data_IF_062230351732
#
_entry.id   IF_062230351732
#
_cell.length_a   1.000
_cell.length_b   1.000
_cell.length_c   1.000
_cell.angle_alpha   90.00
_cell.angle_beta   90.00
_cell.angle_gamma   90.00
#
_symmetry.space_group_name_H-M   'P 1'
#
loop_
_entity.id
_entity.type
_entity.pdbx_description
1 polymer ?
#
# COMPACT_ATOMS: atom_id res chain seq x y z
N UNK A 1 1.01 8.38 4.55
CA UNK A 1 0.61 7.06 4.54
C UNK A 1 -0.72 7.04 5.08
N UNK A 2 -0.67 6.93 6.51
CA UNK A 2 -1.84 6.60 7.42
C UNK A 2 -2.83 8.03 7.45
N UNK A 3 -2.96 9.01 7.06
CA UNK A 3 -3.91 9.79 7.14
C UNK A 3 -4.48 9.74 5.08
N UNK A 4 -3.84 9.16 4.04
CA UNK A 4 -4.13 8.97 3.27
C UNK A 4 -5.07 7.70 3.05
N UNK A 5 -4.77 6.67 3.80
CA UNK A 5 -5.16 5.61 3.99
C UNK A 5 -6.44 5.64 4.66
N UNK A 6 -6.71 6.62 5.86
CA UNK A 6 -7.86 6.70 6.48
C UNK A 6 -9.00 7.81 5.56
N UNK A 7 -8.49 8.83 4.94
CA UNK A 7 -9.24 9.40 4.21
C UNK A 7 -9.75 8.27 3.20
N UNK A 8 -8.52 7.44 2.17
CA UNK A 8 -9.69 6.52 1.32
C UNK A 8 -10.38 5.70 1.94
N UNK A 9 -10.68 5.35 3.23
CA UNK A 9 -11.38 4.63 4.03
C UNK A 9 -13.02 4.98 4.57
N UNK A 10 -12.67 6.61 4.77
CA UNK A 10 -13.79 7.38 4.71
C UNK A 10 -14.46 7.47 3.98
N UNK A 11 -14.01 7.97 2.51
CA UNK A 11 -14.19 7.62 1.38
C UNK A 11 -15.25 6.55 1.08
N UNK A 12 -14.78 5.38 0.69
CA UNK A 12 -15.30 4.32 1.01
C UNK A 12 -16.65 4.09 1.97
N UNK A 13 -16.28 4.46 3.08
CA UNK A 13 -17.18 4.67 3.90
C UNK A 13 -18.73 5.48 3.69
N UNK A 14 -18.78 6.41 3.11
CA UNK A 14 -18.90 7.37 2.76
C UNK A 14 -20.59 6.72 1.53
N UNK A 15 -19.23 6.62 0.72
CA UNK A 15 -19.76 6.07 -0.98
C UNK A 15 -20.58 4.39 -0.43
N UNK A 16 -20.37 3.68 0.11
CA UNK A 16 -20.19 2.06 0.24
C UNK A 16 -20.42 2.27 1.77
N UNK A 17 -21.40 2.30 2.65
CA UNK A 17 -21.61 2.20 4.08
C UNK A 17 -21.46 0.62 4.70
N UNK A 18 -21.77 -0.15 3.99
CA UNK A 18 -21.72 -1.73 3.90
C UNK A 18 -20.30 -2.57 3.49
N UNK A 19 -19.69 -1.92 2.88
CA UNK A 19 -18.20 -2.25 1.95
C UNK A 19 -17.59 -3.10 2.72
N UNK A 20 -17.37 -4.14 2.85
CA UNK A 20 -16.31 -5.23 4.18
C UNK A 20 -15.15 -5.00 3.39
N UNK A 21 -13.91 -4.54 4.47
CA UNK A 21 -12.42 -4.65 4.21
C UNK A 21 -11.91 -5.74 4.36
N UNK A 22 -10.94 -6.52 3.22
CA UNK A 22 -10.31 -7.43 3.89
C UNK A 22 -8.60 -7.41 3.66
N UNK A 23 -8.27 -7.54 4.50
CA UNK A 23 -6.61 -7.26 5.10
C UNK A 23 -5.80 -8.76 5.15
N UNK A 24 -4.65 -8.82 4.60
CA UNK A 24 -3.77 -10.06 5.17
C UNK A 24 -3.96 -10.19 6.27
N UNK A 25 -3.23 -11.79 6.49
CA UNK A 25 -3.33 -12.19 8.24
C UNK A 25 -1.65 -12.46 7.78
N UNK A 26 -0.46 -12.33 8.68
CA UNK A 26 -0.80 -11.12 9.19
C UNK A 26 -1.07 -9.47 8.25
N UNK A 27 -1.09 -8.74 8.74
CA UNK A 27 -1.03 -7.16 8.74
C UNK A 27 -0.61 -6.09 8.76
N UNK A 28 0.13 -4.95 8.51
CA UNK A 28 0.25 -3.75 9.96
C UNK A 28 -0.73 -3.54 10.76
N UNK A 29 -0.24 -3.53 11.67
CA UNK A 29 -1.09 -3.46 13.35
C UNK A 29 -1.75 -2.46 13.06
N UNK A 30 -1.31 -0.81 12.48
CA UNK A 30 -2.86 -0.27 12.49
C UNK A 30 -3.97 -0.37 11.31
N UNK A 31 -3.64 -1.34 10.56
CA UNK A 31 -5.07 -1.14 9.58
C UNK A 31 -6.29 -1.60 9.95
N UNK A 32 -5.92 -2.44 11.00
CA UNK A 32 -7.39 -3.05 11.43
C UNK A 32 -8.25 -2.08 12.54
N UNK A 33 -7.39 -1.62 13.69
CA UNK A 33 -7.68 -0.22 14.19
C UNK A 33 -8.16 0.94 13.32
N UNK A 34 -7.34 1.55 11.94
CA UNK A 34 -8.50 2.49 11.43
C UNK A 34 -9.72 1.73 10.80
N UNK A 35 -10.03 0.76 10.05
CA UNK A 35 -11.01 0.26 9.75
C UNK A 35 -12.18 0.04 10.50
N UNK A 36 -11.86 -0.81 12.02
CA UNK A 36 -12.80 -0.88 12.54
C UNK A 36 -13.13 1.22 13.51
N UNK A 37 -12.69 1.88 13.74
CA UNK A 37 -12.64 3.07 14.21
C UNK A 37 -13.75 3.93 12.89
N UNK A 38 -13.37 3.59 11.67
CA UNK A 38 -14.22 4.05 10.70
C UNK A 38 -15.62 3.14 10.52
N UNK A 39 -15.76 2.69 11.45
CA UNK A 39 -16.93 1.70 11.36
C UNK A 39 -17.49 0.77 10.21
N UNK A 40 -15.94 0.09 9.45
CA UNK A 40 -16.04 -0.50 8.40
C UNK A 40 -16.04 -2.26 8.67
N UNK A 41 -16.69 -3.19 8.17
CA UNK A 41 -16.44 -4.11 8.29
C UNK A 41 -14.90 -4.85 7.89
N UNK A 42 -14.33 -5.48 8.96
CA UNK A 42 -12.76 -5.76 9.14
C UNK A 42 -12.81 -7.61 8.52
N UNK A 43 -12.31 -7.98 7.48
CA UNK A 43 -11.68 -9.54 6.96
C UNK A 43 -10.68 -9.52 7.07
N UNK A 44 -9.91 -10.81 6.74
CA UNK A 44 -8.87 -11.51 6.67
C UNK A 44 -8.62 -12.16 5.66
N UNK A 45 -7.85 -12.13 4.64
CA UNK A 45 -7.55 -13.31 4.11
C UNK A 45 -6.01 -14.06 4.19
N UNK A 46 -5.99 -15.47 3.92
CA UNK A 46 -4.74 -15.89 4.44
C UNK A 46 -3.62 -15.55 3.70
N UNK A 47 -2.49 -15.53 4.04
CA UNK A 47 -0.57 -14.61 3.35
C UNK A 47 0.18 -15.33 3.97
N UNK A 48 0.29 -15.35 5.08
CA UNK A 48 1.17 -16.65 5.66
C UNK A 48 1.42 -17.42 5.93
N UNK A 49 1.93 -18.41 5.60
CA UNK A 49 2.31 -19.61 6.44
C UNK A 49 3.27 -19.76 7.28
N UNK A 50 2.65 -19.81 8.69
CA UNK A 50 3.34 -19.68 9.82
C UNK A 50 4.43 -20.70 10.10
N UNK A 51 4.32 -21.80 9.53
CA UNK A 51 5.14 -22.55 9.85
C UNK A 51 6.78 -23.00 8.71
N UNK A 52 6.06 -22.40 7.69
CA UNK A 52 6.66 -22.68 6.45
C UNK A 52 7.41 -20.76 6.28
N UNK A 53 7.28 -20.26 6.92
CA UNK A 53 7.50 -18.70 6.44
C UNK A 53 7.55 -18.21 5.34
N UNK A 54 6.19 -18.56 4.33
CA UNK A 54 6.06 -18.73 2.92
C UNK A 54 4.82 -18.11 3.05
N UNK A 55 4.52 -17.61 1.59
CA UNK A 55 3.37 -16.72 1.00
C UNK A 55 2.41 -18.26 0.63
N UNK A 56 0.91 -18.03 1.49
CA UNK A 56 0.08 -19.23 0.97
C UNK A 56 -0.80 -18.92 0.02
N UNK A 57 0.03 -18.84 -1.35
CA UNK A 57 -0.50 -18.31 -2.68
C UNK A 57 -1.90 -18.63 -2.91
N UNK A 58 -1.74 -19.90 -2.60
CA UNK A 58 -2.99 -20.81 -3.52
C UNK A 58 -4.36 -19.91 -2.63
N UNK A 59 -4.15 -20.22 -1.33
CA UNK A 59 -5.07 -20.15 -0.10
C UNK A 59 -5.45 -18.68 -0.34
N UNK A 60 -4.44 -17.60 -1.04
CA UNK A 60 -4.96 -16.26 -0.73
C UNK A 60 -5.52 -16.05 -2.34
N UNK A 61 -5.19 -16.94 -3.50
CA UNK A 61 -6.02 -16.65 -4.57
C UNK A 61 -7.85 -17.01 -4.26
N UNK A 62 -7.63 -18.31 -3.58
CA UNK A 62 -9.00 -18.51 -3.15
C UNK A 62 -10.04 -17.52 -2.68
N UNK A 63 -9.45 -17.14 -1.46
CA UNK A 63 -10.14 -16.69 -1.21
C UNK A 63 -10.56 -15.03 -1.88
N UNK A 64 -9.54 -14.52 -2.34
CA UNK A 64 -9.83 -13.29 -3.57
C UNK A 64 -10.69 -13.69 -4.57
N UNK A 65 -11.03 -15.16 -4.82
CA UNK A 65 -12.00 -15.15 -5.94
C UNK A 65 -13.35 -15.59 -5.55
N UNK A 66 -13.30 -15.44 -4.35
CA UNK A 66 -14.91 -15.82 -3.79
C UNK A 66 -15.73 -14.22 -3.44
N UNK A 67 -14.97 -13.30 -3.52
CA UNK A 67 -14.76 -11.39 -3.52
C UNK A 67 -15.70 -11.18 -4.20
N UNK A 68 -16.30 -9.94 -3.85
CA UNK A 68 -17.46 -9.19 -5.33
C UNK A 68 -17.34 -7.90 -4.73
N UNK A 69 -18.20 -7.62 -5.88
CA UNK A 69 -18.41 -5.69 -5.39
C UNK A 69 -18.67 -4.87 -4.27
N UNK A 70 -19.17 -5.94 -3.33
CA UNK A 70 -19.01 -5.22 -1.76
C UNK A 70 -17.58 -5.26 -1.32
N UNK A 71 -17.19 -5.88 -1.35
CA UNK A 71 -15.51 -6.05 -1.12
C UNK A 71 -14.41 -4.64 -1.23
N UNK A 72 -13.41 -4.51 -0.50
CA UNK A 72 -12.88 -3.87 -1.09
C UNK A 72 -11.22 -4.85 -0.04
N UNK A 73 -10.35 -4.81 -1.19
CA UNK A 73 -9.21 -5.58 -0.63
C UNK A 73 -7.52 -4.79 -0.54
N UNK A 74 -7.71 -4.40 0.41
CA UNK A 74 -6.63 -3.74 0.79
C UNK A 74 -5.28 -4.87 0.84
N UNK A 75 -4.02 -4.50 0.03
CA UNK A 75 -3.00 -4.79 -0.43
C UNK A 75 -1.66 -4.29 -0.01
N UNK A 76 -0.31 -4.51 0.12
CA UNK A 76 0.72 -3.68 0.41
C UNK A 76 1.61 -3.82 -1.14
N UNK A 77 2.00 -2.80 -0.96
CA UNK A 77 1.96 -2.89 -2.83
C UNK A 77 4.16 -3.34 -3.40
N UNK A 78 4.37 -3.25 -1.57
CA UNK A 78 6.01 -4.06 -1.72
C UNK A 78 6.40 -4.19 -0.18
N UNK A 79 7.21 -5.40 0.32
CA UNK A 79 8.01 -5.49 1.43
C UNK A 79 6.63 -5.42 2.81
N UNK A 80 5.77 -6.36 2.15
CA UNK A 80 4.66 -6.59 3.65
C UNK A 80 5.13 -6.57 4.75
N UNK A 81 4.59 -5.78 5.88
CA UNK A 81 4.79 -5.56 7.18
C UNK A 81 3.13 -6.74 7.60
N UNK A 82 3.99 -7.58 8.49
CA UNK A 82 5.24 -7.60 9.40
C UNK A 82 6.68 -8.56 8.58
N UNK A 83 5.96 -9.48 7.93
CA UNK A 83 6.30 -10.41 7.41
C UNK A 83 7.86 -10.24 6.32
N UNK A 84 7.82 -8.86 5.48
CA UNK A 84 8.60 -8.70 4.62
C UNK A 84 8.67 -9.51 3.70
N UNK A 85 7.95 -10.01 3.44
CA UNK A 85 7.35 -10.82 1.80
C UNK A 85 6.75 -9.53 0.86
N UNK A 86 7.08 -9.68 -0.36
CA UNK A 86 6.62 -9.20 -1.50
C UNK A 86 5.68 -10.81 -2.17
N UNK A 87 4.88 -9.98 -2.66
CA UNK A 87 4.09 -11.05 -4.21
C UNK A 87 4.91 -10.47 -5.59
N UNK A 88 4.89 -11.72 -5.77
CA UNK A 88 5.54 -11.83 -7.41
C UNK A 88 4.47 -11.04 -8.24
N UNK A 89 5.64 -10.80 -9.27
CA UNK A 89 4.85 -10.09 -11.15
C UNK A 89 3.66 -11.19 -11.32
N UNK A 90 3.59 -12.40 -11.45
CA UNK A 90 2.80 -13.53 -11.35
C UNK A 90 2.14 -13.63 -10.46
N UNK A 91 2.04 -13.54 -9.15
CA UNK A 91 0.86 -12.91 -8.58
C UNK A 91 -0.20 -11.92 -8.51
N UNK A 92 0.50 -10.75 -8.52
CA UNK A 92 -0.04 -9.35 -9.29
C UNK A 92 -0.95 -9.52 -10.37
N UNK A 93 -0.73 -10.53 -11.17
CA UNK A 93 -1.40 -10.70 -12.49
C UNK A 93 -2.60 -11.57 -12.23
N UNK A 94 -2.27 -12.28 -11.63
CA UNK A 94 -3.60 -13.28 -11.13
C UNK A 94 -4.37 -12.78 -10.11
N UNK A 95 -4.05 -11.85 -9.19
CA UNK A 95 -4.78 -10.66 -8.10
C UNK A 95 -5.53 -10.02 -9.17
N UNK A 96 -5.10 -9.49 -10.32
CA UNK A 96 -5.63 -8.23 -11.02
C UNK A 96 -6.43 -8.52 -12.24
N UNK A 97 -6.40 -10.14 -12.39
CA UNK A 97 -7.42 -10.92 -13.59
C UNK A 97 -8.55 -11.12 -12.36
N UNK A 98 -8.70 -11.53 -11.10
CA UNK A 98 -9.31 -11.80 -9.89
C UNK A 98 -10.36 -10.73 -9.75
N UNK A 99 -9.52 -9.75 -9.57
CA UNK A 99 -10.34 -8.13 -9.07
C UNK A 99 -11.13 -7.66 -10.58
N UNK A 100 -10.64 -8.11 -11.38
CA UNK A 100 -11.44 -7.82 -12.75
C UNK A 100 -12.82 -8.24 -12.86
N UNK A 101 -12.08 -9.80 -12.90
CA UNK A 101 -13.48 -10.83 -12.55
C UNK A 101 -14.78 -10.64 -12.00
N UNK A 102 -14.68 -10.00 -10.43
CA UNK A 102 -15.29 -10.00 -9.63
C UNK A 102 -15.62 -8.69 -8.72
N UNK A 103 -14.82 -7.67 -9.14
CA UNK A 103 -15.15 -6.40 -9.05
C UNK A 103 -14.69 -5.93 -7.63
N UNK A 104 -14.33 -6.54 -6.69
CA UNK A 104 -13.68 -6.23 -5.52
C UNK A 104 -12.78 -4.33 -5.72
N UNK A 105 -13.11 -3.62 -4.93
CA UNK A 105 -12.43 -2.52 -4.69
C UNK A 105 -10.99 -2.92 -4.21
N UNK A 106 -9.45 -2.67 -5.25
CA UNK A 106 -8.42 -3.11 -4.33
C UNK A 106 -7.72 -1.30 -4.03
N UNK A 107 -7.16 -2.09 -2.82
CA UNK A 107 -6.61 -0.65 -2.21
C UNK A 107 -4.99 -0.99 -1.89
N UNK A 108 -4.12 -0.14 -2.65
CA UNK A 108 -2.59 -0.53 -2.56
C UNK A 108 -2.19 0.38 -1.05
N UNK A 109 -1.18 -0.57 -0.15
CA UNK A 109 -0.62 0.71 0.54
C UNK A 109 0.40 0.70 0.01
N UNK A 110 1.49 1.51 -0.37
CA UNK A 110 2.69 1.72 -0.69
C UNK A 110 3.32 2.85 0.56
N UNK A 111 3.97 1.47 1.26
CA UNK A 111 4.61 2.47 2.41
C UNK A 111 6.60 2.16 2.01
N UNK A 112 6.96 1.38 1.25
CA UNK A 112 8.18 0.82 1.45
C UNK A 112 8.96 0.64 0.08
N UNK A 113 8.29 1.37 -0.96
CA UNK A 113 8.89 1.69 -2.34
C UNK A 113 10.10 1.99 -2.53
N UNK A 114 10.86 1.06 -2.95
CA UNK A 114 12.66 1.31 -3.42
C UNK A 114 13.54 0.36 -2.04
N UNK A 115 12.72 0.09 -0.92
CA UNK A 115 13.63 -0.42 -0.12
C UNK A 115 13.33 -2.04 -0.07
N UNK A 116 12.50 -2.68 -1.09
CA UNK A 116 12.76 -4.24 -1.49
C UNK A 116 13.48 -4.51 -2.75
N UNK A 117 13.31 -4.57 -3.62
CA UNK A 117 13.60 -4.77 -5.09
C UNK A 117 14.41 -3.44 -5.82
N UNK A 118 13.74 -2.49 -5.50
CA UNK A 118 13.74 -1.30 -5.88
C UNK A 118 13.13 -0.58 -6.99
N UNK A 119 13.15 1.05 -6.82
CA UNK A 119 12.17 1.97 -6.98
C UNK A 119 11.07 1.46 -8.17
N UNK A 120 11.53 1.08 -9.38
CA UNK A 120 10.47 0.15 -10.39
C UNK A 120 10.12 -0.84 -10.14
N UNK A 121 10.79 -1.63 -9.86
CA UNK A 121 10.43 -3.52 -9.44
C UNK A 121 9.40 -3.28 -8.07
N UNK A 122 9.28 -2.63 -7.10
CA UNK A 122 8.76 -2.51 -6.09
C UNK A 122 6.93 -1.84 -6.39
N UNK A 123 6.91 -0.81 -7.56
CA UNK A 123 6.22 -0.41 -8.34
C UNK A 123 5.40 -1.45 -9.12
N UNK A 124 5.79 -2.47 -9.57
CA UNK A 124 5.44 -3.23 -10.94
C UNK A 124 4.12 -3.24 -10.36
N UNK A 125 3.58 -3.77 -9.15
CA UNK A 125 2.09 -4.22 -8.99
C UNK A 125 1.49 -3.48 -8.92
N UNK A 126 2.05 -1.94 -8.56
CA UNK A 126 0.56 -1.18 -8.20
C UNK A 126 0.06 -0.64 -10.08
N UNK A 127 1.09 -0.71 -11.06
CA UNK A 127 1.49 -0.96 -12.40
C UNK A 127 0.64 -1.94 -13.04
N UNK A 128 0.48 -2.96 -12.67
CA UNK A 128 -0.03 -4.00 -13.23
C UNK A 128 -1.67 -4.13 -12.67
N UNK A 129 -1.83 -3.74 -11.30
CA UNK A 129 -3.35 -3.31 -11.03
C UNK A 129 -3.77 -2.41 -12.01
N UNK A 130 -3.39 -1.22 -12.23
CA UNK A 130 -3.84 0.12 -12.83
C UNK A 130 -4.16 -0.36 -13.98
N UNK A 131 -3.19 -1.26 -14.78
CA UNK A 131 -3.66 -1.50 -16.53
C UNK A 131 -4.96 -2.86 -16.37
N UNK A 132 -5.35 -3.26 -15.32
CA UNK A 132 -6.56 -4.44 -15.39
C UNK A 132 -7.56 -3.58 -14.60
N UNK A 133 -8.02 -2.62 -14.05
CA UNK A 133 -8.94 -2.62 -13.06
C UNK A 133 -9.51 -1.56 -13.62
N UNK A 134 -10.85 -1.07 -13.54
CA UNK A 134 -12.04 0.41 -13.50
C UNK A 134 -11.51 1.45 -12.94
N UNK A 135 -11.29 1.05 -11.54
CA UNK A 135 -11.29 1.48 -9.89
C UNK A 135 -10.16 1.43 -9.26
N UNK A 136 -9.17 1.89 -8.84
CA UNK A 136 -7.76 1.66 -7.61
C UNK A 136 -7.65 3.00 -6.61
N UNK A 137 -7.44 2.54 -5.28
CA UNK A 137 -6.82 3.17 -4.72
C UNK A 137 -5.74 2.75 -3.50
N UNK A 138 -5.01 4.07 -4.17
CA UNK A 138 -3.43 3.93 -3.49
C UNK A 138 -2.96 4.75 -2.20
N UNK A 139 -2.56 3.99 -1.24
CA UNK A 139 -2.49 5.08 -0.54
C UNK A 139 -0.83 4.96 0.19
N UNK A 140 -0.21 6.10 0.04
CA UNK A 140 1.58 6.48 -0.89
C UNK A 140 2.28 6.92 0.56
N UNK A 141 3.28 6.46 1.05
CA UNK A 141 4.02 6.96 2.21
C UNK A 141 5.20 7.52 1.90
N UNK A 142 5.99 8.33 1.99
CA UNK A 142 7.04 9.29 2.00
C UNK A 142 8.08 8.91 3.59
N UNK A 143 7.29 8.43 4.40
CA UNK A 143 8.31 8.31 5.81
C UNK A 143 9.15 7.04 5.82
N UNK A 144 9.49 6.36 4.75
CA UNK A 144 10.65 5.32 4.69
C UNK A 144 11.58 5.91 3.94
N UNK A 145 10.94 5.83 2.58
CA UNK A 145 11.81 6.09 1.13
C UNK A 145 12.46 7.27 1.20
N UNK A 146 12.09 8.27 1.83
CA UNK A 146 12.79 9.52 1.81
C UNK A 146 12.91 9.94 3.47
N UNK A 147 12.46 9.33 4.25
CA UNK A 147 12.98 9.22 5.63
C UNK A 147 12.44 10.53 6.58
N UNK A 148 11.64 11.20 6.12
CA UNK A 148 10.32 11.77 6.40
C UNK A 148 9.27 11.61 7.38
N UNK A 149 9.81 10.97 8.50
CA UNK A 149 9.22 10.03 9.31
C UNK A 149 8.04 10.84 10.12
N UNK A 150 8.26 12.32 10.50
CA UNK A 150 7.90 13.28 11.64
C UNK A 150 7.03 14.11 11.21
N UNK A 151 7.40 14.51 9.45
CA UNK A 151 7.06 15.54 8.38
C UNK A 151 5.36 15.46 8.05
N UNK A 152 5.32 13.50 8.31
CA UNK A 152 3.83 13.37 8.12
C UNK A 152 3.51 13.56 6.43
N UNK A 153 4.30 12.73 5.73
CA UNK A 153 4.22 13.06 3.94
C UNK A 153 3.61 12.26 3.50
N UNK A 154 2.87 12.06 2.74
CA UNK A 154 1.78 11.06 1.60
C UNK A 154 1.29 11.75 1.26
N UNK A 155 0.54 10.76 -0.02
CA UNK A 155 -0.30 11.27 -0.52
C UNK A 155 -1.64 10.10 -0.98
N UNK A 156 -2.83 10.20 -1.02
CA UNK A 156 -4.02 9.51 -1.49
C UNK A 156 -4.13 9.84 -3.11
N UNK A 157 -3.60 8.65 -3.76
CA UNK A 157 -4.16 8.49 -5.19
C UNK A 157 -6.04 7.85 -5.81
N UNK A 158 -6.14 8.05 -6.56
CA UNK A 158 -8.02 7.50 -7.08
C UNK A 158 -7.39 7.51 -8.41
N UNK A 159 -8.11 6.00 -8.87
CA UNK A 159 -8.05 5.57 -10.36
C UNK A 159 -9.86 5.52 -10.90
N UNK A 160 -10.45 6.14 -11.89
CA UNK A 160 -12.00 5.58 -11.74
C UNK A 160 -11.78 5.54 -13.88
N UNK A 161 -13.18 5.04 -13.84
CA UNK A 161 -13.41 5.38 -15.01
C UNK A 161 -13.44 6.33 -16.45
N UNK A 162 -13.69 7.56 -15.52
CA UNK A 162 -13.56 9.26 -16.47
C UNK A 162 -13.84 10.51 -15.21
N UNK A 163 -13.11 10.89 -15.89
CA UNK A 163 -13.07 12.56 -14.89
C UNK A 163 -13.70 13.28 -14.21
N UNK A 164 -15.32 12.80 -14.35
CA UNK A 164 -16.48 13.14 -13.78
C UNK A 164 -16.45 12.55 -12.14
N UNK A 165 -16.28 11.42 -12.38
CA UNK A 165 -15.75 10.62 -11.16
C UNK A 165 -15.12 10.58 -10.70
N UNK A 166 -13.90 11.15 -10.99
CA UNK A 166 -12.61 11.56 -10.13
C UNK A 166 -12.67 12.77 -9.59
N UNK A 167 -13.25 13.77 -9.87
CA UNK A 167 -13.56 15.14 -9.73
C UNK A 167 -14.25 15.12 -8.27
N UNK A 168 -15.74 14.24 -8.83
CA UNK A 168 -16.58 14.05 -7.41
C UNK A 168 -15.84 13.20 -6.65
N UNK A 169 -14.89 12.23 -6.79
CA UNK A 169 -13.85 11.54 -5.24
C UNK A 169 -12.99 12.69 -4.84
N UNK A 170 -12.24 13.50 -5.80
CA UNK A 170 -11.42 14.77 -5.07
C UNK A 170 -12.27 15.62 -4.42
N UNK A 171 -13.06 15.91 -4.60
CA UNK A 171 -14.10 16.57 -3.97
C UNK A 171 -13.98 16.29 -2.59
N UNK A 172 -15.02 14.86 -2.13
CA UNK A 172 -14.98 14.36 -1.35
C UNK A 172 -14.02 14.36 -0.69
N UNK A 173 -12.45 13.93 -0.87
CA UNK A 173 -11.45 13.75 -0.31
C UNK A 173 -11.31 15.00 0.06
N UNK A 174 -11.13 15.84 -0.22
CA UNK A 174 -11.39 17.31 0.30
C UNK A 174 -12.07 17.71 1.45
N UNK A 175 -13.37 17.62 1.35
CA UNK A 175 -14.33 17.73 2.65
C UNK A 175 -13.78 16.50 3.14
N UNK A 176 -13.74 15.36 3.39
CA UNK A 176 -13.26 14.77 4.31
C UNK A 176 -12.02 15.23 5.30
N UNK A 177 -11.08 15.67 4.41
CA UNK A 177 -9.35 16.46 5.07
C UNK A 177 -9.84 17.56 5.79
N UNK A 178 -10.57 18.19 5.65
CA UNK A 178 -10.91 19.40 5.78
C UNK A 178 -10.77 19.51 7.65
N UNK A 179 -12.22 18.56 8.25
CA UNK A 179 -12.37 18.51 9.53
C UNK A 179 -10.99 18.19 10.18
N UNK A 180 -9.69 17.38 9.38
CA UNK A 180 -8.96 16.32 10.64
C UNK A 180 -7.51 17.34 10.09
N UNK A 181 -7.53 18.17 9.58
CA UNK A 181 -6.45 19.21 9.64
C UNK A 181 -6.16 20.44 8.60
N UNK A 182 -7.06 20.86 8.81
CA UNK A 182 -7.96 21.74 7.65
C UNK A 182 -7.03 22.07 6.27
N UNK A 183 -6.08 22.44 6.62
CA UNK A 183 -4.75 22.05 5.42
C UNK A 183 -3.14 21.40 5.98
N UNK A 184 -2.83 20.69 4.79
CA UNK A 184 -1.64 19.42 5.31
C UNK A 184 -1.02 20.21 5.36
N UNK A 185 0.65 20.18 6.78
CA UNK A 185 1.46 20.62 6.48
C UNK A 185 2.51 20.76 5.54
N UNK A 186 2.79 21.86 5.00
CA UNK A 186 3.80 21.91 3.56
C UNK A 186 5.39 21.56 3.99
N UNK A 187 5.62 21.88 4.55
CA UNK A 187 7.26 20.98 4.45
C UNK A 187 7.69 20.13 4.11
N UNK A 188 7.17 18.82 4.63
CA UNK A 188 7.57 17.47 4.04
C UNK A 188 7.37 17.25 2.31
N UNK A 189 5.97 17.91 2.08
CA UNK A 189 5.80 17.79 0.59
C UNK A 189 6.61 18.73 -0.50
N UNK A 190 7.24 19.81 -0.17
CA UNK A 190 7.81 20.46 -0.86
C UNK A 190 9.04 20.26 -1.09
N UNK A 191 9.75 19.44 0.20
CA UNK A 191 11.21 18.91 0.34
C UNK A 191 11.31 17.44 -0.76
N UNK A 192 10.15 17.17 -0.40
CA UNK A 192 9.92 15.86 -1.64
C UNK A 192 9.79 16.70 -3.22
N UNK A 193 8.66 17.59 -3.12
CA UNK A 193 8.87 18.09 -4.60
C UNK A 193 10.20 18.47 -4.68
N UNK A 194 11.40 19.69 -4.04
CA UNK A 194 12.06 20.10 -4.23
C UNK A 194 13.24 19.18 -4.79
N UNK A 195 13.38 17.57 -4.38
CA UNK A 195 14.29 16.43 -4.82
C UNK A 195 13.79 15.96 -6.20
N UNK A 196 12.41 15.88 -6.07
CA UNK A 196 12.29 15.09 -7.39
C UNK A 196 11.92 15.91 -8.85
N UNK A 197 12.28 17.41 -8.47
CA UNK A 197 12.04 18.22 -9.38
C UNK A 197 13.84 18.97 -9.84
N UNK A 198 14.95 18.49 -8.70
CA UNK A 198 16.03 19.02 -9.12
C UNK A 198 16.77 17.79 -9.59
N UNK A 199 17.24 17.60 -10.32
CA UNK A 199 18.06 16.00 -10.78
C UNK A 199 19.07 15.81 -10.66
N UNK A 200 19.67 16.53 -9.84
CA UNK A 200 20.64 16.73 -8.69
C UNK A 200 20.52 15.47 -7.72
N UNK A 201 19.51 16.12 -7.15
CA UNK A 201 19.28 15.88 -5.72
C UNK A 201 18.85 14.41 -5.91
N UNK A 202 17.80 14.37 -7.06
CA UNK A 202 17.32 12.89 -7.13
C UNK A 202 18.06 12.26 -7.46
N UNK A 203 18.96 12.09 -7.84
CA UNK A 203 20.26 11.14 -8.15
C UNK A 203 20.62 11.09 -6.78
N UNK A 204 21.51 11.97 -6.22
CA UNK A 204 21.24 11.69 -4.77
C UNK A 204 20.43 10.68 -3.73
N UNK A 205 19.28 11.08 -4.11
CA UNK A 205 18.45 10.07 -2.86
C UNK A 205 18.18 8.90 -3.65
N UNK A 206 18.38 8.82 -4.92
CA UNK A 206 18.37 7.34 -5.89
C UNK A 206 19.33 6.72 -5.06
N UNK A 207 20.62 6.86 -5.15
CA UNK A 207 21.56 6.27 -3.96
C UNK A 207 21.77 6.21 -3.20
N UNK A 208 21.13 7.29 -2.09
CA UNK A 208 21.04 6.76 -0.79
C UNK A 208 20.22 5.58 -0.76
N UNK A 209 19.11 6.07 -1.35
CA UNK A 209 17.93 4.66 -1.02
C UNK A 209 18.63 3.38 -1.18
N UNK A 210 18.99 3.22 -2.83
CA UNK A 210 19.91 2.13 -3.02
C UNK A 210 21.29 1.62 -2.10
N UNK A 211 21.77 2.43 -1.19
CA UNK A 211 22.80 1.93 -0.10
C UNK A 211 21.75 1.42 1.03
N UNK A 212 20.93 2.20 1.33
CA UNK A 212 19.88 1.60 2.62
C UNK A 212 19.33 0.57 2.28
N UNK A 213 18.71 0.38 0.75
CA UNK A 213 18.12 -1.17 0.70
C UNK A 213 19.24 -1.95 0.48
N UNK A 214 20.80 -2.13 0.46
CA UNK A 214 21.46 -3.06 0.38
C UNK A 214 22.29 -3.24 1.89
N UNK A 215 22.07 -2.15 2.59
CA UNK A 215 22.42 -2.55 4.01
C UNK A 215 21.00 -2.96 4.53
N UNK A 216 19.93 -2.58 4.77
CA UNK A 216 19.30 -3.84 5.18
C UNK A 216 19.06 -5.21 4.18
N UNK A 217 19.28 -5.57 3.28
CA UNK A 217 19.23 -6.60 2.79
C UNK A 217 20.65 -8.15 3.47
N UNK A 218 21.84 -7.22 3.33
CA UNK A 218 22.92 -7.42 4.00
C UNK A 218 22.69 -8.08 5.43
N UNK A 219 22.11 -7.06 6.52
CA UNK A 219 21.61 -6.92 7.87
C UNK A 219 20.92 -8.43 8.24
N UNK A 220 19.97 -8.38 7.33
CA UNK A 220 18.80 -9.46 7.38
C UNK A 220 19.67 -10.80 7.22
N UNK A 221 20.25 -11.19 6.18
CA UNK A 221 20.93 -11.97 5.64
C UNK A 221 22.55 -12.26 7.22
N UNK A 222 22.77 -11.34 7.66
CA UNK A 222 24.13 -12.12 8.86
C UNK A 222 23.01 -12.37 9.96
N UNK A 223 21.93 -11.68 10.16
CA UNK A 223 21.19 -12.28 11.45
C UNK A 223 20.64 -13.56 11.20
N UNK A 224 19.88 -13.87 9.74
CA UNK A 224 19.85 -15.12 9.42
C UNK A 224 20.78 -16.20 9.89
N UNK A 225 22.07 -15.66 9.63
CA UNK A 225 22.72 -16.99 9.05
C UNK A 225 23.47 -16.79 10.95
N UNK A 226 23.55 -15.67 11.58
CA UNK A 226 24.21 -15.87 12.84
C UNK A 226 22.71 -17.08 14.07
N UNK A 227 21.27 -16.85 13.54
CA UNK A 227 20.34 -17.67 13.98
C UNK A 227 20.57 -18.73 13.71
N UNK A 228 20.89 -19.46 12.72
CA UNK A 228 21.26 -20.69 11.98
C UNK A 228 22.17 -21.20 12.85
N UNK A 229 23.52 -20.49 13.41
CA UNK A 229 24.56 -21.33 13.98
C UNK A 229 24.51 -21.76 15.40
N UNK A 230 23.16 -20.59 15.97
CA UNK A 230 22.70 -21.02 17.59
C UNK A 230 22.04 -22.41 17.94
N UNK A 231 21.16 -22.77 16.63
CA UNK A 231 20.75 -23.80 16.65
C UNK A 231 21.17 -25.13 16.38
#
# INVERSE_FOLDING_TARGET
GSSALSLILNLIKKAQPHMTIWVSDPTYANHGPTIKSIGLKLKEYPFLNRETNKLKTDSLMSALDSLGPKDAVLLHGSCHNPTGLSLYEADWRKIADIAQKRGFFPIIDTAYQGLGSGIKEDAKGLIIMAEKVNHLAVSFSCSKNFGLYNDRVGCAFLMGTNEQEINIAQTQLAALARPCHWVAPQNGSEIVRHIMLTPQLKIMWLEELSAMKKRIAGLRQKLALALQNET
#
